data_IF_641486528060
#
_entry.id   IF_641486528060
#
_cell.length_a   1.000
_cell.length_b   1.000
_cell.length_c   1.000
_cell.angle_alpha   90.00
_cell.angle_beta   90.00
_cell.angle_gamma   90.00
#
_symmetry.space_group_name_H-M   'P 1'
#
loop_
_entity.id
_entity.type
_entity.pdbx_description
1 polymer ?
#
# COMPACT_ATOMS: atom_id res chain seq x y z
N UNK A 1 -24.87 26.89 -51.61
CA UNK A 1 -23.64 27.25 -50.53
C UNK A 1 -22.78 26.01 -50.11
N UNK A 2 -21.77 25.74 -50.09
CA UNK A 2 -20.73 24.67 -49.49
C UNK A 2 -21.44 24.55 -48.00
N UNK A 3 -21.25 23.33 -47.38
CA UNK A 3 -21.77 22.96 -45.97
C UNK A 3 -20.15 23.34 -45.31
N UNK A 4 -20.69 23.98 -44.39
CA UNK A 4 -19.40 24.62 -43.66
C UNK A 4 -19.05 23.52 -42.68
N UNK A 5 -19.77 22.45 -42.55
CA UNK A 5 -19.27 21.30 -41.64
C UNK A 5 -20.01 20.33 -42.46
N UNK A 6 -18.84 18.54 -42.22
CA UNK A 6 -19.40 17.24 -42.89
C UNK A 6 -20.97 16.44 -41.97
N UNK A 7 -21.79 16.55 -42.58
CA UNK A 7 -23.12 16.19 -42.13
C UNK A 7 -22.48 14.21 -42.19
N UNK A 8 -22.78 13.38 -41.38
CA UNK A 8 -22.40 12.11 -40.71
C UNK A 8 -23.80 11.37 -41.14
N UNK A 9 -24.15 10.34 -41.93
CA UNK A 9 -25.35 9.81 -41.94
C UNK A 9 -25.72 8.34 -40.68
N UNK A 10 -24.42 8.21 -40.15
CA UNK A 10 -24.32 7.01 -39.22
C UNK A 10 -23.59 8.14 -38.20
N UNK A 11 -23.83 7.97 -36.74
CA UNK A 11 -22.83 7.96 -35.87
C UNK A 11 -21.56 6.40 -35.90
N UNK A 12 -20.70 6.91 -36.53
CA UNK A 12 -19.39 5.74 -36.37
C UNK A 12 -18.19 6.88 -35.63
N UNK A 13 -18.32 6.40 -34.22
CA UNK A 13 -16.99 6.72 -33.59
C UNK A 13 -15.52 6.62 -33.78
N UNK A 14 -15.64 4.89 -33.97
CA UNK A 14 -14.16 4.68 -34.44
C UNK A 14 -13.56 5.13 -36.02
N UNK A 15 -15.10 5.30 -36.54
CA UNK A 15 -14.43 6.62 -38.40
C UNK A 15 -14.42 7.90 -37.60
N UNK A 16 -14.89 8.32 -37.27
CA UNK A 16 -15.19 10.04 -36.59
C UNK A 16 -13.47 10.25 -35.71
N UNK A 17 -13.18 9.40 -35.26
CA UNK A 17 -11.52 9.22 -34.36
C UNK A 17 -10.51 9.22 -35.25
N UNK A 18 -10.33 7.81 -36.09
CA UNK A 18 -9.65 7.72 -37.46
C UNK A 18 -9.46 9.53 -38.44
N UNK A 19 -10.57 10.00 -39.00
CA UNK A 19 -10.58 11.02 -39.64
C UNK A 19 -10.16 12.36 -38.68
N UNK A 20 -9.88 12.39 -37.47
CA UNK A 20 -10.23 13.52 -36.51
C UNK A 20 -8.32 13.10 -36.08
N UNK A 21 -8.25 12.09 -35.93
CA UNK A 21 -6.53 11.90 -35.86
C UNK A 21 -5.84 12.69 -37.12
N UNK A 22 -6.25 11.87 -38.43
CA UNK A 22 -5.60 11.85 -39.39
C UNK A 22 -5.29 13.22 -39.84
N UNK A 23 -6.01 14.19 -39.77
CA UNK A 23 -6.41 15.77 -39.73
C UNK A 23 -5.17 16.42 -38.51
N UNK A 24 -5.63 16.28 -37.55
CA UNK A 24 -4.80 16.75 -36.60
C UNK A 24 -3.31 16.49 -36.72
N UNK A 25 -2.62 15.34 -37.31
CA UNK A 25 -1.29 14.33 -37.72
C UNK A 25 -1.08 15.50 -39.00
N UNK A 26 -1.74 15.65 -39.77
CA UNK A 26 -1.48 15.88 -41.42
C UNK A 26 -1.61 17.82 -41.45
N UNK A 27 -2.39 18.31 -40.31
CA UNK A 27 -2.20 19.58 -39.83
C UNK A 27 -1.66 20.27 -38.55
N UNK A 28 -0.09 19.07 -38.16
CA UNK A 28 0.42 19.13 -37.23
C UNK A 28 -0.52 20.02 -35.54
N UNK A 29 -1.54 19.83 -35.57
CA UNK A 29 -2.60 20.63 -34.75
C UNK A 29 -1.63 20.60 -33.36
N UNK A 30 -1.11 19.41 -32.53
CA UNK A 30 -0.79 19.69 -31.18
C UNK A 30 0.89 20.64 -31.18
N UNK A 31 2.13 20.40 -32.27
CA UNK A 31 2.75 21.85 -32.01
C UNK A 31 1.86 23.16 -32.70
N UNK A 32 1.29 23.13 -33.22
CA UNK A 32 0.72 24.46 -33.48
C UNK A 32 -0.01 25.40 -31.97
N UNK A 33 -0.66 23.96 -31.48
CA UNK A 33 -1.19 24.78 -30.11
C UNK A 33 -0.57 24.75 -29.59
N UNK A 34 0.90 24.95 -29.46
CA UNK A 34 2.11 25.26 -28.79
C UNK A 34 2.65 26.59 -28.99
N UNK A 35 2.76 26.47 -30.61
CA UNK A 35 3.45 27.96 -30.92
C UNK A 35 2.84 28.97 -31.31
N UNK A 36 1.29 28.73 -30.81
CA UNK A 36 0.04 30.31 -31.10
C UNK A 36 0.62 30.64 -29.80
N UNK A 37 0.75 30.06 -28.66
CA UNK A 37 1.00 30.33 -27.71
C UNK A 37 2.35 30.74 -26.75
N UNK A 38 3.21 30.87 -27.48
CA UNK A 38 4.74 31.26 -27.30
C UNK A 38 3.97 32.93 -26.52
N UNK A 39 5.09 32.71 -25.83
CA UNK A 39 5.06 34.11 -24.51
C UNK A 39 3.80 34.10 -23.75
N UNK A 40 2.62 33.17 -24.23
CA UNK A 40 1.55 33.55 -22.94
C UNK A 40 2.09 32.36 -21.77
N UNK A 41 1.21 32.97 -20.77
CA UNK A 41 1.41 32.34 -19.35
C UNK A 41 1.72 30.73 -19.17
N UNK A 42 2.56 30.08 -18.68
CA UNK A 42 2.76 28.44 -18.51
C UNK A 42 2.39 27.72 -17.63
N UNK A 43 1.74 26.66 -18.52
CA UNK A 43 1.03 25.49 -17.73
C UNK A 43 1.79 24.27 -17.85
N UNK A 44 3.06 24.12 -16.86
CA UNK A 44 4.18 22.69 -16.99
C UNK A 44 3.32 21.32 -16.90
N UNK A 45 2.94 20.69 -17.59
CA UNK A 45 2.90 19.40 -16.87
C UNK A 45 3.19 18.28 -17.77
N UNK A 46 3.56 17.33 -16.91
CA UNK A 46 4.40 16.12 -16.53
C UNK A 46 3.41 14.66 -16.45
N UNK A 47 3.81 13.98 -17.79
CA UNK A 47 3.13 12.40 -17.67
C UNK A 47 3.46 11.26 -16.07
N UNK A 48 2.38 11.10 -15.64
CA UNK A 48 2.67 10.77 -14.63
C UNK A 48 3.13 9.23 -14.93
N UNK A 49 4.61 8.61 -15.28
CA UNK A 49 5.15 7.69 -16.43
C UNK A 49 4.48 6.53 -16.06
N UNK A 50 4.37 5.60 -17.09
CA UNK A 50 3.85 4.37 -16.89
C UNK A 50 5.38 3.29 -17.02
N UNK A 51 5.44 2.66 -16.39
CA UNK A 51 6.17 1.45 -16.80
C UNK A 51 6.04 0.24 -18.24
N UNK A 52 7.02 0.37 -19.53
CA UNK A 52 6.45 0.01 -20.50
C UNK A 52 7.14 -1.35 -20.59
N UNK A 53 7.03 -2.70 -19.07
CA UNK A 53 7.00 -4.18 -19.05
C UNK A 53 5.72 -4.85 -19.35
N UNK A 54 4.34 -4.33 -19.16
CA UNK A 54 3.37 -5.11 -19.49
C UNK A 54 2.81 -3.95 -20.61
N UNK A 55 1.46 -4.50 -21.05
CA UNK A 55 0.40 -4.04 -22.48
C UNK A 55 0.00 -3.05 -21.40
N UNK A 56 -0.42 -1.93 -22.24
CA UNK A 56 -1.58 -1.25 -21.66
C UNK A 56 -3.29 -1.59 -21.50
N UNK A 57 -3.47 -1.25 -20.54
CA UNK A 57 -5.25 -1.47 -20.01
C UNK A 57 -5.97 -0.69 -20.11
N UNK A 58 -7.44 -1.14 -19.89
CA UNK A 58 -8.40 -0.23 -19.94
C UNK A 58 -8.70 1.31 -18.66
N UNK A 59 -7.89 0.65 -17.44
CA UNK A 59 -7.52 1.53 -16.68
C UNK A 59 -6.82 2.70 -17.00
N UNK A 60 -5.86 2.35 -17.66
CA UNK A 60 -5.01 3.67 -18.10
C UNK A 60 -5.32 4.60 -19.20
N UNK A 61 -6.28 4.22 -19.55
CA UNK A 61 -6.97 5.29 -20.44
C UNK A 61 -7.94 6.20 -20.17
N UNK A 62 -9.15 5.35 -19.01
CA UNK A 62 -9.42 6.65 -17.72
C UNK A 62 -8.45 7.61 -17.23
N UNK A 63 -7.45 6.98 -16.78
CA UNK A 63 -6.00 8.15 -16.09
C UNK A 63 -5.86 9.36 -16.83
N UNK A 64 -5.71 9.00 -18.16
CA UNK A 64 -5.16 9.55 -19.34
C UNK A 64 -6.00 10.46 -19.45
N UNK A 65 -6.84 9.97 -19.60
CA UNK A 65 -8.64 11.01 -20.38
C UNK A 65 -8.61 12.07 -19.41
N UNK A 66 -8.20 11.90 -17.88
CA UNK A 66 -8.85 12.87 -16.63
C UNK A 66 -7.52 14.13 -17.29
N UNK A 67 -6.19 13.38 -17.40
CA UNK A 67 -5.07 14.11 -17.36
C UNK A 67 -5.37 15.30 -18.51
N UNK A 68 -5.63 14.81 -19.98
CA UNK A 68 -5.74 15.34 -21.22
C UNK A 68 -6.80 16.17 -20.70
N UNK A 69 -7.67 16.14 -20.24
CA UNK A 69 -8.96 17.44 -19.61
C UNK A 69 -8.09 18.36 -18.97
N UNK A 70 -7.10 18.48 -18.14
CA UNK A 70 -6.77 19.59 -17.50
C UNK A 70 -6.20 20.23 -18.62
N UNK A 71 -4.89 19.23 -19.11
CA UNK A 71 -4.86 20.12 -19.90
C UNK A 71 -5.19 20.36 -21.37
N UNK A 72 -6.14 20.25 -21.93
CA UNK A 72 -6.64 21.06 -23.00
C UNK A 72 -7.59 22.02 -22.56
N UNK A 73 -8.07 21.87 -21.01
CA UNK A 73 -8.93 22.87 -20.89
C UNK A 73 -7.86 24.26 -20.60
N UNK A 74 -6.58 23.99 -20.07
CA UNK A 74 -5.62 25.09 -19.61
C UNK A 74 -5.34 25.74 -21.29
N UNK A 75 -4.90 24.78 -22.16
CA UNK A 75 -4.90 25.36 -23.42
C UNK A 75 -5.70 26.06 -24.00
N UNK A 76 -7.22 25.94 -23.96
CA UNK A 76 -8.22 26.52 -23.89
C UNK A 76 -8.19 28.20 -23.40
N UNK A 77 -7.94 27.77 -22.23
CA UNK A 77 -7.81 29.58 -21.28
C UNK A 77 -6.75 30.23 -21.75
N UNK A 78 -5.35 29.77 -23.11
CA UNK A 78 -4.99 30.41 -23.45
C UNK A 78 -3.33 30.05 -22.53
N UNK A 79 -2.87 29.24 -21.98
CA UNK A 79 -2.10 28.73 -21.77
C UNK A 79 -0.80 28.02 -22.45
N UNK A 80 0.31 28.68 -22.37
CA UNK A 80 1.19 27.49 -23.26
C UNK A 80 1.35 25.85 -22.13
N UNK A 81 0.74 24.81 -22.81
CA UNK A 81 0.86 24.19 -22.10
C UNK A 81 1.66 22.96 -22.62
N UNK A 82 2.95 22.94 -21.81
CA UNK A 82 3.89 21.87 -22.23
C UNK A 82 3.98 20.94 -21.15
N UNK A 83 3.67 19.63 -22.25
CA UNK A 83 2.97 18.28 -21.83
C UNK A 83 4.28 17.31 -21.85
N UNK A 84 5.16 16.50 -21.18
CA UNK A 84 5.95 15.78 -21.10
C UNK A 84 5.62 14.48 -20.90
N UNK A 85 6.20 13.61 -21.77
CA UNK A 85 5.67 11.93 -21.83
C UNK A 85 6.87 11.64 -21.12
N UNK A 86 6.74 10.63 -20.74
CA UNK A 86 8.29 9.81 -19.66
C UNK A 86 7.94 8.11 -19.30
N UNK A 87 8.62 7.79 -18.74
CA UNK A 87 8.69 6.04 -18.75
C UNK A 87 9.35 5.74 -17.53
N UNK A 88 9.20 5.03 -16.92
CA UNK A 88 8.96 4.40 -15.30
C UNK A 88 9.77 3.22 -15.78
N UNK A 89 11.04 3.27 -15.21
CA UNK A 89 11.65 2.02 -15.89
C UNK A 89 12.56 1.35 -14.25
N UNK A 90 12.33 1.93 -13.49
CA UNK A 90 12.67 0.90 -12.19
C UNK A 90 11.18 0.21 -11.19
N UNK A 91 11.84 -0.26 -10.63
CA UNK A 91 11.06 -0.91 -9.40
C UNK A 91 10.73 -2.71 -9.40
N UNK A 92 10.36 -3.15 -8.89
CA UNK A 92 10.10 -4.85 -8.03
C UNK A 92 9.38 -5.43 -9.12
N UNK A 93 7.88 -4.52 -10.12
CA UNK A 93 7.48 -5.28 -11.36
C UNK A 93 8.54 -5.80 -12.31
N UNK A 94 9.27 -4.51 -12.65
CA UNK A 94 10.50 -4.88 -13.51
C UNK A 94 11.60 -6.15 -13.50
N UNK A 95 12.35 -5.81 -12.09
CA UNK A 95 12.95 -6.95 -11.63
C UNK A 95 12.56 -8.48 -11.50
N UNK A 96 11.14 -8.81 -10.86
CA UNK A 96 10.30 -9.54 -10.39
C UNK A 96 10.19 -10.34 -12.05
N UNK A 97 10.19 -9.59 -12.76
CA UNK A 97 9.74 -9.82 -14.40
C UNK A 97 10.90 -10.64 -15.21
N UNK A 98 12.31 -10.09 -14.96
CA UNK A 98 13.47 -10.53 -15.45
C UNK A 98 13.87 -12.05 -14.74
N UNK A 99 14.00 -11.62 -13.59
CA UNK A 99 14.26 -12.57 -12.56
C UNK A 99 13.33 -13.56 -12.65
N UNK A 100 12.11 -13.89 -13.51
CA UNK A 100 11.10 -15.32 -14.00
C UNK A 100 11.75 -15.68 -15.45
N UNK A 101 12.00 -14.64 -16.18
CA UNK A 101 12.13 -14.71 -17.20
C UNK A 101 14.00 -15.44 -17.47
N UNK A 102 14.53 -15.24 -16.58
CA UNK A 102 15.80 -15.43 -16.65
C UNK A 102 16.09 -17.23 -15.62
N UNK A 103 15.05 -17.39 -15.00
CA UNK A 103 14.92 -18.22 -14.17
C UNK A 103 15.81 -18.34 -12.93
N UNK A 104 15.80 -16.93 -12.81
CA UNK A 104 17.32 -16.43 -11.39
C UNK A 104 16.22 -16.14 -10.28
N UNK A 105 16.76 -16.03 -9.05
CA UNK A 105 16.44 -15.20 -7.31
C UNK A 105 17.55 -13.69 -7.50
N UNK A 106 16.68 -13.07 -6.50
CA UNK A 106 17.76 -11.92 -6.48
C UNK A 106 19.01 -12.26 -5.80
N UNK A 107 19.14 -13.29 -4.99
CA UNK A 107 20.33 -13.72 -4.37
C UNK A 107 21.61 -14.49 -5.53
N UNK A 108 21.03 -14.93 -6.55
CA UNK A 108 21.83 -14.75 -7.97
C UNK A 108 22.44 -14.08 -8.43
N UNK A 109 22.47 -13.03 -8.34
CA UNK A 109 22.65 -11.68 -8.64
C UNK A 109 23.74 -11.32 -8.56
N UNK A 110 25.10 -10.87 -9.48
CA UNK A 110 26.83 -11.08 -8.81
C UNK A 110 26.80 -12.38 -8.81
N UNK A 111 26.59 -13.61 -8.76
CA UNK A 111 27.29 -15.39 -8.47
C UNK A 111 27.04 -15.61 -9.70
N UNK A 112 25.85 -16.21 -10.08
CA UNK A 112 25.21 -16.72 -11.49
C UNK A 112 24.82 -15.63 -12.93
N UNK A 113 24.53 -14.54 -12.59
CA UNK A 113 25.13 -13.30 -13.66
C UNK A 113 25.45 -12.68 -12.82
N UNK A 114 26.18 -11.38 -13.59
CA UNK A 114 26.75 -10.40 -13.45
C UNK A 114 25.77 -9.50 -13.51
N UNK A 115 26.11 -8.66 -12.38
CA UNK A 115 25.27 -7.41 -12.29
C UNK A 115 25.16 -6.46 -13.64
N UNK A 116 26.32 -6.32 -14.48
CA UNK A 116 25.88 -5.96 -15.53
C UNK A 116 24.83 -6.01 -17.14
N UNK A 117 24.96 -7.44 -16.85
CA UNK A 117 24.45 -8.11 -17.54
C UNK A 117 23.02 -8.20 -17.32
N UNK A 118 22.09 -8.54 -15.62
CA UNK A 118 20.91 -8.23 -14.99
C UNK A 118 20.69 -6.66 -15.56
N UNK A 119 21.08 -5.80 -15.16
CA UNK A 119 20.51 -4.50 -15.80
C UNK A 119 20.54 -4.15 -17.18
N UNK A 120 21.37 -5.05 -18.04
CA UNK A 120 21.48 -5.21 -19.31
C UNK A 120 19.57 -5.75 -19.68
N UNK A 121 19.13 -6.98 -18.95
CA UNK A 121 18.00 -7.56 -19.28
C UNK A 121 17.36 -6.58 -18.66
N UNK A 122 16.95 -6.07 -17.86
CA UNK A 122 16.06 -5.06 -16.92
C UNK A 122 16.04 -4.26 -18.01
N UNK A 123 16.86 -3.12 -18.61
CA UNK A 123 16.82 -1.97 -19.63
C UNK A 123 15.79 -2.60 -20.65
N UNK A 124 16.17 -3.79 -21.07
CA UNK A 124 15.69 -4.59 -22.25
C UNK A 124 13.81 -4.77 -21.97
N UNK A 125 14.00 -5.30 -21.01
CA UNK A 125 12.51 -6.29 -20.87
C UNK A 125 11.54 -4.74 -20.32
N UNK A 126 12.22 -3.28 -19.46
CA UNK A 126 11.18 -2.32 -19.57
C UNK A 126 10.85 -1.83 -20.52
N UNK A 127 11.48 -1.35 -21.58
CA UNK A 127 10.99 -0.92 -22.82
C UNK A 127 10.45 -1.67 -23.54
N UNK A 128 9.76 -2.79 -23.10
CA UNK A 128 9.33 -3.88 -24.70
C UNK A 128 7.60 -3.84 -25.07
N UNK A 129 7.19 -3.03 -23.99
CA UNK A 129 6.12 -2.75 -25.16
C UNK A 129 5.91 -1.18 -25.40
N UNK A 130 6.55 -0.20 -25.67
CA UNK A 130 6.54 1.18 -25.64
C UNK A 130 6.26 1.92 -26.81
N UNK A 131 5.85 0.09 -27.99
CA UNK A 131 5.20 0.94 -29.18
C UNK A 131 3.65 0.82 -28.96
N UNK A 132 3.57 -0.54 -28.53
CA UNK A 132 2.02 -0.66 -28.37
C UNK A 132 1.28 1.33 -27.07
N UNK A 133 2.04 1.18 -26.29
CA UNK A 133 1.73 2.21 -25.10
C UNK A 133 1.81 3.71 -26.08
N UNK A 134 2.51 3.86 -27.09
CA UNK A 134 2.85 5.35 -27.97
C UNK A 134 1.49 5.00 -28.79
N UNK A 135 1.23 4.06 -29.68
CA UNK A 135 -0.02 3.65 -30.52
C UNK A 135 -1.26 3.26 -29.66
N UNK A 136 -1.52 3.39 -28.44
CA UNK A 136 -2.60 3.45 -27.59
C UNK A 136 -2.75 5.04 -27.48
N UNK A 137 -2.14 5.82 -27.08
CA UNK A 137 -1.26 6.88 -26.62
C UNK A 137 -2.21 7.92 -28.10
N UNK A 138 -1.93 7.62 -29.33
CA UNK A 138 -1.84 8.12 -30.37
C UNK A 138 -3.49 8.18 -30.72
N UNK A 139 -3.63 6.52 -30.44
CA UNK A 139 -5.30 6.32 -30.94
C UNK A 139 -6.50 6.50 -29.99
N UNK A 140 -5.79 7.17 -28.66
CA UNK A 140 -6.93 8.09 -28.01
C UNK A 140 -7.28 9.30 -27.75
N UNK A 141 -6.19 9.70 -28.83
CA UNK A 141 -6.03 11.32 -29.15
C UNK A 141 -5.26 12.16 -27.99
N UNK A 142 -4.77 11.64 -27.25
CA UNK A 142 -3.76 12.18 -25.86
C UNK A 142 -2.23 13.21 -26.32
N UNK A 143 -2.90 14.18 -26.18
CA UNK A 143 -1.61 15.27 -26.73
C UNK A 143 -0.75 15.29 -25.20
N UNK A 144 0.39 14.92 -26.16
CA UNK A 144 1.53 14.55 -25.26
C UNK A 144 2.79 14.60 -25.99
N UNK A 145 4.12 14.73 -25.79
CA UNK A 145 5.19 14.85 -26.22
C UNK A 145 6.08 13.56 -25.83
N UNK A 146 5.62 12.83 -27.17
CA UNK A 146 5.87 11.45 -27.22
C UNK A 146 7.28 11.43 -28.08
N UNK A 147 8.18 12.30 -28.63
CA UNK A 147 9.23 12.08 -29.31
C UNK A 147 9.88 12.94 -28.65
N UNK A 148 10.39 13.66 -27.50
CA UNK A 148 11.14 13.35 -26.27
C UNK A 148 10.79 13.41 -24.97
N UNK A 149 10.48 12.19 -24.76
CA UNK A 149 10.17 11.65 -23.20
C UNK A 149 11.18 11.52 -21.91
N UNK A 150 10.89 11.74 -21.04
CA UNK A 150 12.01 11.27 -20.01
C UNK A 150 12.40 10.32 -19.78
N UNK A 151 13.00 9.38 -19.72
CA UNK A 151 12.76 8.11 -19.57
C UNK A 151 13.97 8.08 -17.66
N UNK A 152 13.27 7.22 -16.61
CA UNK A 152 13.91 7.43 -15.52
C UNK A 152 15.14 6.56 -15.04
N UNK A 153 15.79 5.66 -16.32
CA UNK A 153 17.11 5.02 -15.82
C UNK A 153 17.87 6.23 -16.86
N UNK A 154 17.27 7.28 -17.65
CA UNK A 154 18.45 7.91 -17.92
C UNK A 154 19.79 8.73 -17.13
N UNK A 155 20.98 8.50 -17.55
CA UNK A 155 21.81 9.76 -16.61
C UNK A 155 21.39 10.76 -16.43
N UNK A 156 20.87 11.63 -17.33
CA UNK A 156 20.29 13.45 -17.31
C UNK A 156 19.48 13.05 -16.17
N UNK A 157 18.56 12.26 -16.59
CA UNK A 157 17.26 12.61 -15.26
C UNK A 157 17.79 12.07 -13.69
N UNK A 158 18.62 10.98 -13.95
CA UNK A 158 19.41 10.51 -12.48
C UNK A 158 20.07 11.56 -11.71
N UNK A 159 21.20 11.96 -12.86
CA UNK A 159 22.05 13.43 -12.10
C UNK A 159 20.93 14.29 -11.57
N UNK A 160 20.19 14.74 -12.67
CA UNK A 160 18.96 16.06 -12.24
C UNK A 160 18.58 15.57 -10.72
N UNK A 161 17.97 14.23 -11.07
CA UNK A 161 17.23 13.66 -9.37
C UNK A 161 18.54 13.77 -8.16
N UNK A 162 19.92 13.85 -8.23
CA UNK A 162 20.24 13.91 -7.39
C UNK A 162 20.55 15.13 -7.06
N UNK A 163 20.83 16.67 -8.14
CA UNK A 163 21.00 17.68 -7.10
C UNK A 163 19.83 17.85 -6.54
N UNK A 164 18.89 17.28 -6.78
CA UNK A 164 17.76 17.45 -6.00
C UNK A 164 17.62 17.33 -4.83
N UNK A 165 17.86 16.06 -4.71
CA UNK A 165 18.11 15.07 -3.52
C UNK A 165 19.64 16.01 -2.24
N UNK A 166 20.33 16.64 -3.13
CA UNK A 166 21.32 17.47 -2.46
C UNK A 166 21.24 18.47 -1.94
N UNK A 167 20.07 19.29 -2.38
CA UNK A 167 19.49 20.47 -2.24
C UNK A 167 19.03 20.06 -1.30
N UNK A 168 17.92 19.49 -0.89
CA UNK A 168 17.12 18.64 0.39
C UNK A 168 18.04 18.72 1.40
N UNK A 169 19.09 18.26 1.45
CA UNK A 169 19.90 17.34 2.52
C UNK A 169 20.79 18.81 3.06
N UNK A 170 20.89 19.72 1.42
CA UNK A 170 21.43 21.34 2.14
C UNK A 170 20.32 22.01 3.07
N UNK A 171 19.39 21.75 2.71
CA UNK A 171 18.27 22.73 3.85
C UNK A 171 17.98 21.47 5.08
N UNK A 172 18.40 20.40 5.29
CA UNK A 172 18.33 19.52 6.87
C UNK A 172 16.88 19.02 6.17
N UNK A 173 16.63 19.15 5.18
CA UNK A 173 15.15 18.06 4.99
C UNK A 173 15.23 16.68 4.70
N UNK A 174 16.40 16.05 4.32
CA UNK A 174 16.96 14.82 3.84
C UNK A 174 17.70 14.56 5.08
N UNK A 175 17.38 13.56 5.63
CA UNK A 175 18.06 13.51 6.94
C UNK A 175 18.09 11.26 6.95
N UNK A 176 19.08 10.88 7.87
CA UNK A 176 19.41 9.38 7.63
C UNK A 176 18.28 9.01 9.09
N UNK A 177 17.72 8.14 9.18
CA UNK A 177 16.26 8.17 9.96
C UNK A 177 15.93 6.43 10.26
N UNK A 178 15.79 6.04 10.87
CA UNK A 178 14.39 4.39 10.91
C UNK A 178 13.03 4.49 11.03
N UNK A 179 12.60 3.85 10.08
CA UNK A 179 10.85 3.33 10.16
C UNK A 179 11.18 1.92 9.90
N UNK A 180 9.62 1.55 10.78
CA UNK A 180 8.86 0.39 10.24
C UNK A 180 8.62 0.15 9.12
N UNK A 181 8.69 -0.95 8.23
CA UNK A 181 8.34 -1.17 6.96
C UNK A 181 7.89 -2.65 6.41
N UNK A 182 6.53 -2.98 6.32
CA UNK A 182 6.31 -3.96 5.72
C UNK A 182 7.31 -4.84 4.97
N UNK A 183 7.87 -6.40 5.11
CA UNK A 183 8.96 -6.71 4.68
C UNK A 183 8.30 -8.22 3.63
N UNK A 184 8.23 -8.19 2.67
CA UNK A 184 8.49 -9.41 1.73
C UNK A 184 9.72 -10.55 1.52
N UNK A 185 9.66 -11.81 2.24
CA UNK A 185 11.07 -12.69 2.09
C UNK A 185 10.85 -12.88 0.90
N UNK A 186 10.20 -13.69 -0.12
CA UNK A 186 9.69 -13.68 -1.18
C UNK A 186 10.15 -12.96 -2.31
N UNK A 187 9.80 -11.60 -1.87
CA UNK A 187 10.35 -10.51 -2.75
C UNK A 187 11.93 -10.18 -2.31
N UNK A 188 12.35 -10.87 -1.35
CA UNK A 188 13.35 -9.87 -0.52
C UNK A 188 14.00 -8.55 -0.75
N UNK A 189 12.47 -8.14 -0.56
CA UNK A 189 12.57 -6.26 0.07
C UNK A 189 11.49 -5.70 0.73
N UNK A 190 11.68 -4.61 1.43
CA UNK A 190 10.21 -4.11 1.72
C UNK A 190 9.22 -3.20 1.01
N UNK A 191 8.17 -4.03 1.34
CA UNK A 191 7.01 -3.44 0.78
C UNK A 191 6.67 -1.88 0.89
N UNK A 192 5.88 -0.57 -0.57
CA UNK A 192 5.49 0.02 0.01
C UNK A 192 3.91 0.26 0.39
N UNK A 193 3.16 0.96 0.10
CA UNK A 193 1.80 1.16 0.73
C UNK A 193 1.13 1.24 -0.46
N UNK A 194 1.44 1.61 -1.76
CA UNK A 194 1.09 1.37 -3.09
C UNK A 194 0.63 -0.50 -3.23
N UNK A 195 1.74 -1.04 -2.75
CA UNK A 195 2.04 -2.41 -3.20
C UNK A 195 1.31 -3.24 -2.29
N UNK A 196 0.80 -2.60 -0.87
CA UNK A 196 0.18 -3.11 -0.55
C UNK A 196 -1.34 -2.71 -0.22
N UNK A 197 -2.04 -2.11 -1.23
CA UNK A 197 -2.99 -1.39 -1.56
C UNK A 197 -3.76 -2.28 -2.88
N UNK A 198 -2.57 -3.21 -3.71
CA UNK A 198 -3.28 -3.91 -4.63
C UNK A 198 -4.00 -4.99 -4.57
N UNK A 199 -5.28 -5.02 -5.57
CA UNK A 199 -6.38 -5.93 -5.36
C UNK A 199 -5.56 -7.10 -5.28
N UNK A 200 -6.22 -8.25 -4.02
CA UNK A 200 -5.64 -9.80 -3.87
C UNK A 200 -4.54 -9.46 -3.30
N UNK A 201 -4.21 -8.57 -2.35
CA UNK A 201 -3.13 -8.30 -1.63
C UNK A 201 -3.23 -9.59 -0.16
N UNK A 202 -4.34 -8.92 0.15
CA UNK A 202 -4.90 -9.81 1.16
C UNK A 202 -5.86 -11.00 1.47
N UNK A 203 -5.39 -11.85 1.53
CA UNK A 203 -6.27 -13.08 1.74
C UNK A 203 -6.13 -13.22 3.89
N UNK A 204 -7.98 -14.24 3.34
CA UNK A 204 -8.12 -14.88 4.48
C UNK A 204 -7.43 -16.22 5.12
N UNK A 205 -6.68 -16.10 5.75
CA UNK A 205 -5.63 -17.39 6.13
C UNK A 205 -6.06 -18.04 7.70
N UNK A 206 -6.23 -18.86 7.73
CA UNK A 206 -6.48 -20.01 9.01
C UNK A 206 -5.08 -19.98 10.14
N UNK A 207 -4.56 -19.19 11.24
CA UNK A 207 -3.33 -19.48 11.91
C UNK A 207 -3.96 -19.43 13.66
N UNK A 208 -2.61 -19.82 14.08
CA UNK A 208 -2.61 -20.20 15.74
C UNK A 208 -2.65 -18.95 16.21
N UNK A 209 -3.66 -18.43 17.07
CA UNK A 209 -3.58 -17.48 18.51
C UNK A 209 -3.71 -17.97 19.47
N UNK A 210 -3.13 -16.76 20.40
CA UNK A 210 -2.77 -17.02 21.52
C UNK A 210 -3.21 -16.00 22.68
N UNK A 211 -3.74 -16.23 23.87
CA UNK A 211 -4.04 -15.71 24.57
C UNK A 211 -2.94 -15.87 26.14
N UNK A 212 -2.11 -15.15 26.00
CA UNK A 212 -0.98 -15.53 27.24
C UNK A 212 -1.75 -14.84 28.51
N UNK A 213 -1.25 -15.29 29.36
CA UNK A 213 -1.67 -15.09 30.91
C UNK A 213 -0.05 -14.33 31.57
N UNK A 214 0.36 -13.20 31.82
CA UNK A 214 0.81 -12.33 32.88
C UNK A 214 0.79 -12.06 33.60
N UNK A 215 1.58 -12.65 34.99
CA UNK A 215 1.21 -12.84 36.09
C UNK A 215 1.51 -11.70 36.80
N UNK A 216 0.27 -10.92 37.46
CA UNK A 216 0.59 -9.77 38.41
C UNK A 216 1.40 -9.74 39.50
N UNK A 217 2.11 -8.96 39.60
CA UNK A 217 3.31 -9.01 40.81
C UNK A 217 2.65 -8.55 41.99
N UNK A 218 2.24 -7.00 41.81
CA UNK A 218 1.07 -6.61 42.73
C UNK A 218 -0.09 -5.97 42.64
N UNK A 219 -0.65 -7.19 42.95
CA UNK A 219 -2.01 -7.10 42.52
C UNK A 219 -2.98 -6.34 43.54
N UNK A 220 -3.96 -5.62 42.98
CA UNK A 220 -4.93 -4.95 44.27
C UNK A 220 -5.77 -5.99 44.86
N UNK A 221 -5.98 -5.80 46.20
CA UNK A 221 -6.92 -6.25 46.93
C UNK A 221 -7.80 -7.05 46.42
N UNK A 222 -8.78 -6.83 45.63
CA UNK A 222 -10.16 -7.46 45.14
C UNK A 222 -9.92 -8.47 43.63
N UNK A 223 -8.26 -8.71 43.69
CA UNK A 223 -7.64 -9.77 42.79
C UNK A 223 -7.31 -10.63 43.45
N UNK A 224 -7.26 -10.50 44.97
CA UNK A 224 -6.57 -11.38 45.53
C UNK A 224 -7.51 -12.58 46.60
N UNK A 225 -7.04 -13.96 47.01
CA UNK A 225 -7.75 -14.71 47.16
C UNK A 225 -8.60 -15.76 46.74
N UNK A 226 -8.53 -15.35 45.32
CA UNK A 226 -8.88 -17.06 44.28
C UNK A 226 -7.98 -17.13 42.91
N UNK A 227 -6.77 -17.84 43.80
CA UNK A 227 -5.82 -18.59 42.59
C UNK A 227 -5.05 -17.18 42.03
N UNK A 228 -4.02 -17.44 41.31
CA UNK A 228 -3.08 -16.12 40.99
C UNK A 228 -3.73 -15.19 39.97
N UNK A 229 -3.23 -13.52 39.96
CA UNK A 229 -3.90 -12.68 39.09
C UNK A 229 -3.51 -12.88 37.82
N UNK A 230 -3.73 -12.73 36.73
CA UNK A 230 -3.17 -12.53 35.70
C UNK A 230 -3.68 -11.22 34.29
N UNK A 231 -2.98 -10.65 33.60
CA UNK A 231 -3.10 -9.95 32.64
C UNK A 231 -3.41 -10.95 31.62
N UNK A 232 -4.63 -11.02 31.24
CA UNK A 232 -4.74 -11.74 29.56
C UNK A 232 -3.98 -10.53 28.38
N UNK A 233 -3.44 -11.10 27.60
CA UNK A 233 -3.05 -10.43 26.24
C UNK A 233 -3.19 -11.48 24.83
N UNK A 234 -4.28 -11.33 23.79
CA UNK A 234 -4.32 -11.81 22.96
C UNK A 234 -2.81 -11.26 21.72
N UNK A 235 -2.51 -12.68 21.10
CA UNK A 235 -1.59 -12.40 20.26
C UNK A 235 -2.18 -12.84 18.49
N UNK A 236 -1.63 -13.18 17.51
CA UNK A 236 -1.50 -13.78 16.06
C UNK A 236 -0.51 -14.28 16.16
N UNK A 237 0.68 -13.25 16.96
CA UNK A 237 2.58 -13.67 16.62
C UNK A 237 2.61 -14.49 18.12
N UNK A 238 2.83 -15.36 18.60
CA UNK A 238 3.19 -15.86 20.03
C UNK A 238 4.42 -15.86 19.90
N UNK A 239 5.11 -16.35 18.56
CA UNK A 239 6.97 -16.00 18.76
C UNK A 239 7.41 -15.33 19.44
N UNK A 240 6.70 -13.73 19.21
CA UNK A 240 7.42 -12.88 19.52
C UNK A 240 7.06 -13.01 21.34
N UNK A 241 6.75 -13.44 21.83
CA UNK A 241 5.99 -13.42 23.52
C UNK A 241 7.63 -13.17 24.35
N UNK A 242 8.65 -14.01 23.51
CA UNK A 242 10.23 -14.35 24.75
C UNK A 242 10.79 -12.92 24.86
N UNK A 243 9.94 -11.67 23.73
CA UNK A 243 10.65 -10.48 24.11
C UNK A 243 9.69 -9.89 24.31
N UNK A 244 8.98 -10.16 24.84
CA UNK A 244 7.92 -8.87 25.64
C UNK A 244 8.58 -8.60 26.94
N UNK A 245 8.80 -7.08 26.94
CA UNK A 245 8.58 -6.44 28.07
C UNK A 245 7.87 -5.50 28.92
N UNK A 246 7.22 -5.31 28.47
CA UNK A 246 5.41 -4.74 28.97
C UNK A 246 4.35 -4.89 28.54
N UNK A 247 3.23 -4.75 29.18
CA UNK A 247 2.14 -4.68 28.68
C UNK A 247 1.66 -3.33 28.71
N UNK A 248 0.88 -3.05 27.63
CA UNK A 248 -0.18 -1.55 27.28
C UNK A 248 -1.37 -1.38 27.73
N UNK A 249 -2.01 -0.41 28.60
CA UNK A 249 -2.96 -0.36 28.69
C UNK A 249 -3.82 0.70 28.29
N UNK A 250 -4.93 0.90 27.60
CA UNK A 250 -5.64 1.88 26.75
C UNK A 250 -6.08 3.43 28.13
N UNK A 251 -5.70 4.23 27.97
CA UNK A 251 -6.36 5.41 29.48
C UNK A 251 -7.89 5.35 29.56
N UNK A 252 -8.35 5.10 28.39
CA UNK A 252 -9.47 5.58 28.37
C UNK A 252 -10.70 3.89 28.32
N UNK A 253 -10.00 3.23 28.43
CA UNK A 253 -10.79 1.86 28.53
C UNK A 253 -11.38 1.40 29.86
N UNK A 254 -11.99 0.64 30.05
CA UNK A 254 -12.21 -0.41 31.41
C UNK A 254 -11.93 -1.55 31.18
N UNK A 255 -11.18 -2.09 32.43
CA UNK A 255 -10.58 -3.16 32.63
C UNK A 255 -11.68 -4.07 33.60
N UNK A 256 -11.47 -5.10 33.75
CA UNK A 256 -12.20 -5.93 34.78
C UNK A 256 -11.40 -7.30 35.64
N UNK A 257 -11.24 -7.66 36.45
CA UNK A 257 -11.16 -8.54 37.24
C UNK A 257 -12.02 -9.30 37.49
N UNK A 258 -11.75 -10.64 36.83
CA UNK A 258 -12.64 -12.03 36.87
C UNK A 258 -11.63 -13.34 37.35
N UNK A 259 -12.70 -13.60 38.47
CA UNK A 259 -12.42 -14.53 39.56
C UNK A 259 -12.77 -16.14 38.52
N UNK A 260 -12.21 -16.98 38.08
CA UNK A 260 -12.63 -17.86 37.54
C UNK A 260 -11.48 -19.53 37.21
N UNK A 261 -11.91 -20.32 36.89
CA UNK A 261 -10.83 -21.15 36.60
C UNK A 261 -9.94 -21.35 34.92
N UNK A 262 -9.03 -21.53 34.64
CA UNK A 262 -7.97 -22.36 33.46
C UNK A 262 -8.89 -23.12 32.83
N UNK A 263 -9.31 -23.25 31.59
CA UNK A 263 -10.46 -24.56 31.20
C UNK A 263 -9.41 -25.74 30.95
N UNK A 264 -8.24 -25.08 30.79
CA UNK A 264 -6.85 -25.90 30.63
C UNK A 264 -6.42 -27.06 31.48
N UNK A 265 -6.14 -26.18 32.57
CA UNK A 265 -5.66 -26.63 33.87
C UNK A 265 -6.64 -27.18 35.10
N UNK A 266 -7.56 -26.64 35.02
CA UNK A 266 -8.48 -26.57 36.12
C UNK A 266 -8.37 -25.24 37.27
N UNK A 267 -7.37 -24.86 37.08
CA UNK A 267 -6.70 -24.35 38.23
C UNK A 267 -7.11 -22.92 38.57
N UNK A 268 -8.02 -22.22 39.56
CA UNK A 268 -8.62 -21.00 39.86
C UNK A 268 -7.32 -20.05 39.60
N UNK A 269 -8.11 -18.95 39.15
CA UNK A 269 -7.12 -17.49 38.57
C UNK A 269 -8.10 -16.75 38.57
N UNK A 270 -7.80 -15.51 38.83
CA UNK A 270 -8.40 -14.24 38.66
C UNK A 270 -7.50 -13.64 37.36
N UNK A 271 -8.48 -13.29 36.20
CA UNK A 271 -8.09 -12.90 34.74
C UNK A 271 -8.31 -11.47 34.31
N UNK A 272 -7.46 -10.74 34.57
CA UNK A 272 -7.63 -9.26 34.16
C UNK A 272 -7.74 -8.91 32.52
N UNK A 273 -9.09 -8.15 32.23
CA UNK A 273 -9.02 -7.70 30.55
C UNK A 273 -10.23 -6.97 30.47
N UNK A 274 -9.57 -6.53 29.18
CA UNK A 274 -10.72 -5.42 28.77
C UNK A 274 -11.91 -5.48 28.97
N UNK A 275 -12.65 -4.89 29.67
CA UNK A 275 -14.42 -5.33 30.02
C UNK A 275 -15.44 -5.22 28.78
N UNK A 276 -15.04 -4.40 27.44
CA UNK A 276 -15.86 -4.95 26.33
C UNK A 276 -15.37 -6.42 25.62
N UNK A 277 -14.58 -7.33 25.93
CA UNK A 277 -14.04 -8.03 25.53
C UNK A 277 -14.64 -9.44 26.64
N UNK A 278 -15.29 -9.13 27.94
CA UNK A 278 -15.58 -9.95 28.75
C UNK A 278 -16.65 -11.04 27.80
N UNK A 279 -17.12 -10.83 27.16
CA UNK A 279 -18.62 -11.97 26.81
C UNK A 279 -17.76 -12.70 26.05
N UNK A 280 -16.70 -12.16 25.05
CA UNK A 280 -15.53 -13.21 24.22
C UNK A 280 -14.96 -14.17 24.93
N UNK A 281 -14.31 -14.28 25.91
CA UNK A 281 -13.83 -15.27 26.76
C UNK A 281 -14.92 -15.87 27.99
N UNK A 282 -15.89 -15.48 28.31
CA UNK A 282 -16.68 -15.79 29.29
C UNK A 282 -18.11 -15.94 29.08
N UNK A 283 -18.53 -16.99 28.92
CA UNK A 283 -19.93 -17.26 28.34
C UNK A 283 -20.98 -16.87 29.43
N UNK A 284 -21.99 -15.85 29.01
CA UNK A 284 -22.51 -15.14 30.07
C UNK A 284 -23.80 -15.89 30.87
N UNK A 285 -24.09 -17.20 30.14
CA UNK A 285 -25.06 -18.17 30.65
C UNK A 285 -23.70 -19.00 32.09
N UNK A 286 -22.71 -18.65 32.17
CA UNK A 286 -21.58 -19.07 33.25
C UNK A 286 -21.90 -18.18 34.21
N UNK A 287 -22.30 -16.93 34.66
CA UNK A 287 -22.20 -15.40 35.15
C UNK A 287 -22.88 -16.22 36.70
N UNK A 288 -23.92 -17.25 36.19
CA UNK A 288 -24.83 -17.32 37.66
C UNK A 288 -24.38 -18.92 38.21
N UNK A 289 -23.45 -19.10 37.77
CA UNK A 289 -22.52 -20.19 38.18
C UNK A 289 -21.94 -20.50 39.30
N UNK A 290 -22.33 -21.01 40.26
CA UNK A 290 -21.18 -20.96 41.89
C UNK A 290 -20.03 -21.62 41.27
N UNK A 291 -18.76 -20.56 41.44
CA UNK A 291 -17.24 -20.72 41.20
C UNK A 291 -17.14 -22.42 42.12
N UNK A 292 -17.39 -22.54 43.11
CA UNK A 292 -17.08 -24.09 43.60
C UNK A 292 -17.87 -24.90 42.90
N UNK A 293 -18.35 -25.09 42.11
CA UNK A 293 -19.06 -25.97 41.35
C UNK A 293 -18.35 -26.94 40.67
N UNK A 294 -17.31 -26.13 40.25
CA UNK A 294 -16.47 -26.12 38.92
C UNK A 294 -15.64 -27.19 38.71
N UNK A 295 -16.00 -28.31 37.46
CA UNK A 295 -15.02 -29.07 37.69
C UNK A 295 -14.21 -29.33 36.07
N UNK A 296 -13.17 -29.60 35.82
CA UNK A 296 -12.03 -29.46 35.04
C UNK A 296 -12.84 -30.70 33.87
N UNK A 297 -13.50 -30.00 32.65
CA UNK A 297 -13.58 -30.59 31.11
C UNK A 297 -15.66 -30.09 31.12
N UNK A 298 -15.74 -29.22 32.06
CA UNK A 298 -16.87 -28.91 31.99
C UNK A 298 -17.17 -27.56 30.77
N UNK A 299 -18.28 -28.00 30.48
CA UNK A 299 -18.19 -26.59 29.03
C UNK A 299 -18.44 -25.25 29.28
N UNK A 300 -18.96 -25.12 30.40
CA UNK A 300 -19.10 -23.64 31.35
C UNK A 300 -18.59 -23.63 32.38
N UNK A 301 -17.30 -22.54 32.28
CA UNK A 301 -16.50 -22.26 33.14
C UNK A 301 -17.03 -20.75 34.31
N UNK A 302 -17.96 -21.09 35.44
CA UNK A 302 -18.16 -20.15 35.77
C UNK A 302 -17.56 -18.99 36.25
N UNK A 303 -17.66 -17.97 35.88
CA UNK A 303 -17.01 -16.65 36.51
C UNK A 303 -17.51 -15.94 37.43
N UNK A 304 -16.90 -14.85 38.26
CA UNK A 304 -17.08 -13.54 38.59
C UNK A 304 -16.33 -12.30 38.66
N UNK A 305 -16.71 -11.03 38.21
CA UNK A 305 -16.74 -10.02 38.31
C UNK A 305 -16.42 -9.44 39.47
N UNK A 306 -15.76 -8.95 40.24
CA UNK A 306 -14.44 -8.87 41.19
C UNK A 306 -14.33 -7.34 41.59
N UNK A 307 -13.85 -7.12 40.36
CA UNK A 307 -13.15 -5.02 40.05
C UNK A 307 -13.51 -4.45 39.06
N UNK A 308 -12.75 -3.10 38.67
CA UNK A 308 -13.66 -2.42 37.85
C UNK A 308 -12.49 -1.34 37.87
N UNK A 309 -11.63 -0.82 36.72
CA UNK A 309 -10.53 -0.08 36.43
C UNK A 309 -10.79 0.68 35.46
N UNK A 310 -9.87 1.94 35.64
CA UNK A 310 -9.27 2.14 34.09
C UNK A 310 -8.09 1.90 34.17
N UNK A 311 -7.17 2.01 32.89
CA UNK A 311 -6.23 1.35 32.24
C UNK A 311 -5.09 2.42 33.63
N UNK A 312 -4.96 3.99 33.78
CA UNK A 312 -3.89 3.99 34.15
C UNK A 312 -3.80 3.98 35.88
N UNK A 313 -5.14 3.50 36.54
CA UNK A 313 -4.86 2.85 37.49
C UNK A 313 -4.69 1.13 37.84
N UNK A 314 -4.03 0.96 36.69
CA UNK A 314 -3.53 -0.70 36.28
C UNK A 314 -1.77 -0.79 36.18
N UNK A 315 -1.76 1.05 35.60
CA UNK A 315 -0.04 0.97 36.13
C UNK A 315 0.78 0.28 37.38
N UNK A 316 1.95 -0.18 36.54
CA UNK A 316 3.04 -0.95 37.66
C UNK A 316 2.73 -1.90 38.33
N UNK A 317 1.22 -2.55 38.40
CA UNK A 317 1.00 -3.68 38.78
C UNK A 317 2.26 -5.09 38.23
#
# INVERSE_FOLDING_TARGET
>A
MSKKFTEYSKFDLSNVNKEVLKKWKDGDIFHKSLEIREGHPSFVFYEGPPSANGMPGIHHVIARSIKDIFCRYKTMKGYLVNRKAGWDTHGLPVELGVEKTLGITKEDIGKKISVAEYNAACRRDVMKFTKEWTDLTQKMGYWVDLENPYITYDNRYIETLWYLLKELYKKGLLYKGYTIQPYSPAAGTGLSSHELNQPGCYRDVKDTTCTAQFRILDPKPEMAGFGEPFFLAWTTTPWTLPSNTALCVGPNFTYVAVQTYNPYTGMPMTAVLAKDLLNVYFNPKAADLALTDYKLGDKLVPFKVVGEWKGPELAGM
#
